data_IF_360994663614
#
_entry.id   IF_360994663614
#
_cell.length_a   1.000
_cell.length_b   1.000
_cell.length_c   1.000
_cell.angle_alpha   90.00
_cell.angle_beta   90.00
_cell.angle_gamma   90.00
#
_symmetry.space_group_name_H-M   'P 1'
#
loop_
_entity.id
_entity.type
_entity.pdbx_description
1 polymer ?
#
# COMPACT_ATOMS: atom_id res chain seq x y z
N UNK A 1 5.96 14.90 6.08
CA UNK A 1 5.42 13.64 5.32
C UNK A 1 4.04 14.42 4.43
N UNK A 2 4.63 13.77 3.02
CA UNK A 2 3.79 14.46 2.03
C UNK A 2 3.21 13.07 1.26
N UNK A 3 2.31 12.72 0.36
CA UNK A 3 2.32 12.00 -0.81
C UNK A 3 1.81 12.76 -2.18
N UNK A 4 2.99 12.47 -2.79
CA UNK A 4 2.78 12.91 -4.27
C UNK A 4 2.30 11.75 -5.47
N UNK A 5 1.85 12.17 -6.86
CA UNK A 5 1.44 10.73 -7.33
C UNK A 5 2.77 9.68 -7.68
N UNK A 6 2.59 8.50 -7.63
CA UNK A 6 3.97 7.22 -8.39
C UNK A 6 4.06 7.63 -9.79
N UNK A 7 5.62 8.08 -9.80
CA UNK A 7 6.09 7.66 -11.10
C UNK A 7 7.01 6.92 -11.56
N UNK A 8 6.61 5.68 -12.29
CA UNK A 8 7.77 4.25 -11.69
C UNK A 8 8.85 4.55 -12.43
N UNK A 9 9.25 5.21 -13.36
CA UNK A 9 10.53 5.49 -14.06
C UNK A 9 11.21 6.46 -12.95
N UNK A 10 10.73 7.69 -12.21
CA UNK A 10 11.13 8.71 -11.55
C UNK A 10 11.69 7.70 -10.35
N UNK A 11 10.77 7.17 -9.83
CA UNK A 11 10.62 6.55 -8.11
C UNK A 11 11.41 5.73 -8.26
N UNK A 12 11.45 4.86 -9.52
CA UNK A 12 11.84 3.33 -9.49
C UNK A 12 13.08 2.98 -8.48
N UNK A 13 14.45 4.28 -9.13
CA UNK A 13 15.74 3.70 -8.43
C UNK A 13 15.58 3.83 -6.90
N UNK A 14 14.92 4.62 -5.76
CA UNK A 14 14.99 4.65 -5.09
C UNK A 14 14.09 3.77 -4.55
N UNK A 15 13.06 3.42 -4.67
CA UNK A 15 12.02 2.38 -4.26
C UNK A 15 12.38 1.07 -4.46
N UNK A 16 13.39 0.80 -5.69
CA UNK A 16 14.55 -0.15 -5.61
C UNK A 16 14.97 -0.71 -4.11
N UNK A 17 15.07 0.26 -3.31
CA UNK A 17 15.58 0.08 -2.07
C UNK A 17 14.39 -1.07 -1.08
N UNK A 18 13.50 -0.84 -1.81
CA UNK A 18 12.25 -1.86 -0.90
C UNK A 18 11.87 -3.02 -1.80
N UNK A 19 11.63 -2.88 -3.18
CA UNK A 19 11.47 -3.69 -4.29
C UNK A 19 12.97 -5.38 -4.42
N UNK A 20 14.16 -4.82 -4.49
CA UNK A 20 14.92 -5.46 -4.39
C UNK A 20 15.81 -5.86 -3.16
N UNK A 21 15.18 -6.00 -1.62
CA UNK A 21 15.23 -6.27 -0.70
C UNK A 21 14.72 -7.69 -0.15
N UNK A 22 14.75 -8.78 0.08
CA UNK A 22 14.35 -9.89 0.46
C UNK A 22 13.15 -9.62 1.43
N UNK A 23 13.86 -8.80 2.70
CA UNK A 23 12.83 -8.83 3.98
C UNK A 23 11.68 -7.76 3.48
N UNK A 24 11.98 -6.98 2.96
CA UNK A 24 11.10 -6.10 2.25
C UNK A 24 9.90 -6.89 1.22
N UNK A 25 10.30 -7.93 0.79
CA UNK A 25 9.10 -8.41 -0.14
C UNK A 25 8.86 -10.05 0.17
N UNK A 26 9.24 -10.21 1.61
CA UNK A 26 8.64 -11.55 2.01
C UNK A 26 7.27 -11.98 1.88
N UNK A 27 6.72 -10.93 2.29
CA UNK A 27 5.14 -10.98 2.40
C UNK A 27 4.29 -11.00 0.72
N UNK A 28 5.26 -10.25 -0.31
CA UNK A 28 4.67 -10.62 -1.37
C UNK A 28 4.36 -11.57 -2.23
N UNK A 29 3.78 -11.67 -3.12
CA UNK A 29 3.70 -12.86 -3.85
C UNK A 29 4.72 -13.29 -4.60
N UNK A 30 5.78 -12.70 -5.18
CA UNK A 30 6.61 -12.52 -6.06
C UNK A 30 8.41 -12.49 -5.10
N UNK A 31 9.51 -12.48 -5.25
CA UNK A 31 10.41 -12.33 -4.70
C UNK A 31 11.27 -11.01 -4.92
N UNK A 32 11.97 -10.36 -4.14
CA UNK A 32 12.85 -8.84 -4.44
C UNK A 32 12.79 -9.20 -5.77
N UNK A 33 13.13 -7.89 -6.38
CA UNK A 33 13.33 -7.80 -7.74
C UNK A 33 15.41 -7.65 -8.15
N UNK A 34 15.83 -7.93 -9.09
CA UNK A 34 17.04 -8.37 -9.11
C UNK A 34 18.11 -7.05 -9.58
N UNK A 35 17.38 -5.93 -10.24
CA UNK A 35 18.11 -4.69 -10.70
C UNK A 35 16.69 -3.52 -10.91
N UNK A 36 17.35 -2.39 -10.58
CA UNK A 36 16.59 -1.32 -11.08
C UNK A 36 14.76 -1.34 -12.28
N UNK A 37 15.81 -1.45 -13.41
CA UNK A 37 14.71 -2.01 -14.71
C UNK A 37 13.63 -3.14 -13.94
N UNK A 38 13.90 -4.20 -13.70
CA UNK A 38 12.99 -4.95 -13.22
C UNK A 38 12.16 -4.35 -12.42
N UNK A 39 12.68 -3.99 -10.86
CA UNK A 39 11.94 -2.45 -10.01
C UNK A 39 10.69 -1.27 -10.56
N UNK A 40 11.28 -1.18 -12.05
CA UNK A 40 10.40 0.16 -12.82
C UNK A 40 9.45 -0.93 -13.74
N UNK A 41 9.49 -2.11 -14.15
CA UNK A 41 8.88 -2.87 -14.91
C UNK A 41 7.87 -3.07 -13.90
N UNK A 42 7.88 -3.75 -12.61
CA UNK A 42 7.21 -4.30 -11.72
C UNK A 42 5.87 -3.22 -11.25
N UNK A 43 6.96 -2.08 -11.27
CA UNK A 43 5.52 -0.64 -10.45
C UNK A 43 5.11 -0.29 -11.39
N UNK A 44 5.04 -0.15 -12.99
CA UNK A 44 4.31 -0.38 -14.15
C UNK A 44 3.54 -1.21 -13.99
N UNK A 45 3.47 -2.46 -13.82
CA UNK A 45 2.50 -3.65 -13.78
C UNK A 45 1.20 -3.25 -12.60
N UNK A 46 2.00 -3.08 -11.49
CA UNK A 46 1.20 -3.29 -10.32
C UNK A 46 0.09 -1.97 -10.24
N UNK A 47 1.24 -0.33 -10.58
CA UNK A 47 0.06 0.56 -10.57
C UNK A 47 0.18 1.34 -11.67
N UNK A 48 0.68 0.79 -12.74
CA UNK A 48 0.31 2.21 -14.07
C UNK A 48 -1.36 2.09 -14.40
N UNK A 49 -2.60 0.99 -14.14
CA UNK A 49 -3.34 0.70 -14.55
C UNK A 49 -4.14 1.74 -12.94
N UNK A 50 -3.84 2.06 -12.01
CA UNK A 50 -4.27 2.59 -11.09
C UNK A 50 -3.48 4.08 -10.45
N UNK A 51 -2.98 4.46 -11.72
CA UNK A 51 -2.33 5.80 -11.37
C UNK A 51 -2.90 6.96 -10.23
N UNK A 52 -4.04 7.25 -11.00
CA UNK A 52 -4.30 8.13 -9.67
C UNK A 52 -5.02 7.81 -8.15
N UNK A 53 -4.79 6.42 -8.31
CA UNK A 53 -5.03 5.88 -6.31
C UNK A 53 -3.43 5.22 -6.38
N UNK A 54 -2.47 5.63 -6.68
CA UNK A 54 -0.78 5.19 -6.10
C UNK A 54 -0.15 6.41 -5.91
N UNK A 55 0.31 6.31 -4.65
CA UNK A 55 1.46 7.66 -4.34
C UNK A 55 2.77 7.53 -3.50
N UNK A 56 3.60 8.37 -3.72
CA UNK A 56 4.91 7.57 -3.05
C UNK A 56 4.90 8.73 -1.62
N UNK A 57 5.54 8.03 -0.43
CA UNK A 57 5.39 8.93 0.72
C UNK A 57 7.22 9.28 0.30
N UNK A 58 6.72 10.72 0.99
CA UNK A 58 8.29 11.54 0.96
C UNK A 58 8.05 12.41 2.45
N UNK A 59 9.05 13.19 2.45
CA UNK A 59 9.18 13.97 3.61
C UNK A 59 9.28 15.66 3.30
N UNK A 60 9.92 15.70 1.85
CA UNK A 60 9.32 17.22 1.15
C UNK A 60 8.91 16.53 -0.04
N UNK A 61 8.33 17.68 -0.56
CA UNK A 61 7.36 17.59 -1.50
C UNK A 61 8.27 16.75 -2.98
N UNK A 62 9.47 17.05 -3.25
CA UNK A 62 10.08 16.79 -4.41
C UNK A 62 11.17 15.94 -3.60
N UNK A 63 10.98 15.32 -2.52
CA UNK A 63 12.23 14.21 -1.67
C UNK A 63 11.84 13.32 -2.14
N UNK A 64 13.06 12.31 -1.85
CA UNK A 64 13.20 10.81 -2.20
C UNK A 64 11.64 9.70 -2.05
N UNK A 65 11.44 8.88 -2.60
CA UNK A 65 10.36 7.97 -1.92
C UNK A 65 10.59 7.39 -1.19
N UNK A 66 10.45 6.99 0.03
CA UNK A 66 10.13 6.35 1.38
C UNK A 66 8.98 5.52 1.42
N UNK A 67 8.10 5.19 0.21
CA UNK A 67 7.52 3.94 0.34
C UNK A 67 6.49 4.49 -0.41
N UNK A 68 5.56 3.26 -0.91
CA UNK A 68 4.67 3.20 -1.82
C UNK A 68 3.31 2.70 -0.88
N UNK A 69 1.89 3.62 -1.05
CA UNK A 69 1.31 3.63 -0.81
C UNK A 69 0.03 3.72 -2.36
N UNK A 70 -1.08 2.64 -2.33
CA UNK A 70 -1.43 2.27 -3.39
C UNK A 70 -3.20 1.45 -2.66
N UNK A 71 -4.00 2.29 -3.87
CA UNK A 71 -5.35 1.47 -3.76
C UNK A 71 -5.64 1.10 -5.23
N UNK A 72 -6.25 -0.27 -5.53
CA UNK A 72 -6.48 -0.66 -6.59
C UNK A 72 -7.84 -1.57 -6.65
N UNK A 73 -8.09 -1.59 -8.34
CA UNK A 73 -9.20 -2.30 -7.99
C UNK A 73 -8.98 -3.26 -8.44
N UNK A 74 -9.87 -4.58 -7.32
CA UNK A 74 -9.36 -6.21 -8.54
C UNK A 74 -10.39 -6.42 -9.52
N UNK A 75 -11.14 -5.88 -10.18
CA UNK A 75 -11.84 -6.17 -11.01
C UNK A 75 -13.27 -6.80 -10.57
N UNK A 76 -13.57 -6.97 -8.93
CA UNK A 76 -14.39 -7.81 -8.73
C UNK A 76 -15.84 -7.29 -8.72
N UNK A 77 -15.85 -5.59 -8.19
CA UNK A 77 -16.56 -5.08 -8.31
C UNK A 77 -16.11 -3.49 -8.19
N UNK A 78 -16.85 -2.39 -8.93
CA UNK A 78 -15.90 -0.93 -9.06
C UNK A 78 -16.24 -0.32 -7.90
N UNK A 79 -16.97 -0.70 -6.70
CA UNK A 79 -16.99 -0.25 -5.53
C UNK A 79 -15.54 -0.96 -4.35
N UNK A 80 -15.07 -1.60 -4.77
CA UNK A 80 -14.93 -2.64 -4.32
C UNK A 80 -12.83 -2.05 -4.24
N UNK A 81 -11.96 -1.71 -3.50
CA UNK A 81 -10.86 -1.95 -3.34
C UNK A 81 -10.06 -2.54 -2.66
N UNK A 82 -8.56 -2.95 -2.47
CA UNK A 82 -7.96 -3.04 -2.19
C UNK A 82 -6.70 -2.19 -1.67
N UNK A 83 -6.18 -2.18 -0.41
CA UNK A 83 -5.59 -1.39 0.17
C UNK A 83 -3.95 -2.10 -0.08
N UNK A 84 -2.77 -1.70 -0.32
CA UNK A 84 -1.31 -2.23 -0.07
C UNK A 84 -0.53 -1.05 0.23
N UNK A 85 0.36 -1.07 1.11
CA UNK A 85 1.40 -0.17 1.20
C UNK A 85 2.61 -1.06 1.52
N UNK A 86 3.44 0.07 1.37
CA UNK A 86 5.28 -0.66 0.90
C UNK A 86 6.27 0.49 1.77
N UNK A 87 6.98 0.15 3.03
CA UNK A 87 7.61 1.71 3.25
C UNK A 87 8.91 1.23 3.59
N UNK A 88 9.84 1.87 3.31
CA UNK A 88 11.04 2.07 3.02
C UNK A 88 11.84 1.46 4.44
N UNK A 89 12.94 0.64 4.48
CA UNK A 89 12.97 -0.25 5.66
C UNK A 89 13.62 1.37 7.22
N UNK A 90 14.23 2.42 6.55
CA UNK A 90 14.78 3.50 7.10
C UNK A 90 13.78 4.50 7.87
N UNK A 91 12.21 4.30 7.21
CA UNK A 91 10.90 5.17 7.27
C UNK A 91 9.99 4.33 8.24
N UNK A 92 10.62 3.35 8.30
CA UNK A 92 9.66 2.35 9.93
C UNK A 92 9.68 2.45 10.92
N UNK A 93 8.86 2.50 11.43
CA UNK A 93 8.38 3.01 12.78
C UNK A 93 8.29 4.50 13.36
N UNK A 94 7.62 5.01 12.19
CA UNK A 94 7.73 6.86 12.33
C UNK A 94 6.12 6.95 11.70
N UNK A 95 5.44 5.50 11.98
CA UNK A 95 4.00 5.59 11.27
C UNK A 95 3.67 6.21 9.72
N UNK A 96 4.20 6.07 9.11
CA UNK A 96 4.49 6.44 7.45
C UNK A 96 2.97 5.87 6.63
N UNK A 97 3.20 4.16 6.92
CA UNK A 97 1.98 3.37 6.43
C UNK A 97 0.71 4.39 6.85
N UNK A 98 0.34 4.40 8.21
CA UNK A 98 -0.77 4.66 8.56
C UNK A 98 -1.32 5.77 8.75
N UNK A 99 -0.58 6.92 8.57
CA UNK A 99 -0.22 8.69 8.26
C UNK A 99 -0.90 8.25 6.64
N UNK A 100 -0.12 7.59 5.58
CA UNK A 100 -0.26 7.55 4.53
C UNK A 100 -1.11 7.14 3.99
N UNK A 101 -1.67 6.08 4.61
CA UNK A 101 -3.09 5.30 4.52
C UNK A 101 -4.57 6.06 4.33
N UNK A 102 -4.41 6.46 5.88
CA UNK A 102 -5.41 7.46 6.13
C UNK A 102 -5.96 8.70 4.90
N UNK A 103 -4.75 9.49 4.74
CA UNK A 103 -4.55 10.88 3.90
C UNK A 103 -5.35 10.10 2.34
N UNK A 104 -4.90 8.99 1.82
CA UNK A 104 -4.98 8.33 0.83
C UNK A 104 -6.38 7.39 0.86
N UNK A 105 -6.78 7.22 1.97
CA UNK A 105 -8.32 6.63 2.16
C UNK A 105 -9.62 7.45 1.65
N UNK A 106 -9.01 8.66 2.71
CA UNK A 106 -9.85 9.96 2.53
C UNK A 106 -10.06 10.33 0.83
N UNK A 107 -8.66 10.49 0.78
CA UNK A 107 -8.89 11.06 -1.12
C UNK A 107 -9.62 10.33 -2.40
N UNK A 108 -9.37 8.35 -1.71
CA UNK A 108 -10.35 7.38 -2.69
C UNK A 108 -11.89 7.97 -1.74
N UNK A 109 -12.13 7.74 -1.09
CA UNK A 109 -13.44 8.13 -0.46
C UNK A 109 -14.21 9.38 -1.23
N UNK A 110 -13.39 10.44 -1.28
CA UNK A 110 -14.12 11.67 -2.04
C UNK A 110 -14.23 11.77 -3.09
N UNK A 111 -13.22 11.28 -4.17
CA UNK A 111 -13.28 11.40 -5.49
C UNK A 111 -14.00 9.99 -6.18
N UNK A 112 -14.17 9.12 -5.48
CA UNK A 112 -14.90 7.55 -5.81
C UNK A 112 -16.45 7.53 -5.43
N UNK A 113 -16.57 6.16 -5.88
CA UNK A 113 -18.12 6.09 -5.32
C UNK A 113 -17.59 4.03 -4.36
N UNK A 114 -16.27 3.99 -4.14
CA UNK A 114 -15.89 3.15 -3.03
C UNK A 114 -15.94 3.12 -2.08
N UNK A 115 -17.27 1.97 -1.80
CA UNK A 115 -18.50 1.14 -0.52
C UNK A 115 -17.16 0.48 0.86
N UNK A 116 -16.20 -0.19 0.23
CA UNK A 116 -15.26 -1.01 0.93
C UNK A 116 -14.00 -0.84 0.54
N UNK A 117 -13.25 -0.78 1.61
CA UNK A 117 -11.45 -1.07 1.21
C UNK A 117 -11.15 -2.17 2.11
N UNK A 118 -10.30 -3.34 1.49
CA UNK A 118 -9.80 -4.57 2.41
C UNK A 118 -8.48 -4.38 2.29
N UNK A 119 -7.97 -5.04 3.25
CA UNK A 119 -6.17 -5.57 3.09
C UNK A 119 -6.00 -7.19 3.11
N UNK A 120 -5.28 -7.78 2.60
CA UNK A 120 -4.89 -8.87 1.91
C UNK A 120 -3.80 -8.74 2.99
N UNK A 121 -3.45 -10.00 4.18
CA UNK A 121 -2.71 -9.68 4.70
C UNK A 121 -1.86 -11.24 5.31
N UNK A 122 -0.78 -11.36 4.94
CA UNK A 122 0.02 -12.29 5.65
C UNK A 122 -0.27 -12.42 6.70
N UNK A 123 -0.33 -13.99 7.31
CA UNK A 123 -0.98 -14.19 8.80
C UNK A 123 0.57 -13.63 9.75
N UNK A 124 1.61 -13.56 9.40
CA UNK A 124 2.70 -13.87 10.17
C UNK A 124 3.04 -12.37 10.01
N UNK A 125 2.87 -11.63 8.98
CA UNK A 125 2.90 -9.79 8.69
C UNK A 125 2.26 -9.02 10.07
N UNK A 126 2.94 -9.24 11.09
CA UNK A 126 1.61 -8.64 12.48
C UNK A 126 2.05 -7.02 12.20
N UNK A 127 3.27 -6.05 11.50
CA UNK A 127 3.24 -5.30 11.25
C UNK A 127 2.45 -4.66 10.81
N UNK A 128 1.58 -5.25 9.42
CA UNK A 128 0.78 -4.68 8.71
C UNK A 128 -0.68 -4.83 9.40
N UNK A 129 -1.06 -5.79 9.75
CA UNK A 129 -1.99 -6.15 10.60
C UNK A 129 -2.67 -5.33 11.92
N UNK A 130 -1.56 -5.02 12.47
CA UNK A 130 -1.49 -3.96 13.73
C UNK A 130 -1.72 -2.41 12.67
N UNK A 131 -1.66 -1.80 12.04
CA UNK A 131 -1.36 -0.59 10.87
C UNK A 131 -2.83 -0.59 10.28
N UNK A 132 -3.81 -1.77 10.02
CA UNK A 132 -4.90 -2.09 9.61
C UNK A 132 -5.46 -1.62 10.80
N UNK A 133 -5.25 -2.31 11.88
CA UNK A 133 -6.88 -2.26 12.54
C UNK A 133 -6.40 -0.73 13.46
N UNK A 134 -5.35 -0.19 13.78
CA UNK A 134 -5.07 1.23 13.66
C UNK A 134 -5.45 2.09 13.13
N UNK A 135 -6.08 1.75 11.66
CA UNK A 135 -6.83 2.45 10.93
C UNK A 135 -8.12 2.10 10.42
N UNK A 136 -8.76 0.99 12.17
CA UNK A 136 -10.40 0.85 12.03
C UNK A 136 -10.74 -0.12 11.06
N UNK A 137 -9.98 -0.85 10.82
CA UNK A 137 -10.01 -1.93 9.83
C UNK A 137 -10.57 -3.12 10.84
N UNK A 138 -11.85 -3.83 10.17
CA UNK A 138 -12.20 -5.37 11.38
C UNK A 138 -11.87 -6.25 10.40
N UNK A 139 -11.22 -7.40 11.15
CA UNK A 139 -10.25 -8.86 11.17
C UNK A 139 -11.76 -9.41 10.99
N UNK A 140 -12.05 -9.69 9.69
CA UNK A 140 -12.92 -10.22 8.93
C UNK A 140 -13.18 -11.98 8.74
N UNK A 141 -11.32 -12.43 8.35
CA UNK A 141 -11.49 -13.64 8.03
C UNK A 141 -10.12 -14.48 7.87
N UNK A 142 -10.17 -15.68 7.68
CA UNK A 142 -8.38 -16.25 6.94
C UNK A 142 -8.83 -17.16 5.90
N UNK A 143 -8.24 -16.53 4.76
CA UNK A 143 -8.56 -17.52 3.91
C UNK A 143 -7.47 -18.33 3.71
N UNK A 144 -7.44 -19.83 3.53
CA UNK A 144 -6.44 -21.01 3.69
C UNK A 144 -5.64 -21.05 2.70
N UNK A 145 -4.53 -21.48 2.47
CA UNK A 145 -3.78 -21.47 1.34
C UNK A 145 -3.99 -20.79 -0.03
N UNK A 146 -4.57 -19.19 0.43
CA UNK A 146 -4.69 -18.22 -0.65
C UNK A 146 -3.92 -17.95 -1.59
N UNK A 147 -2.77 -17.92 -1.45
CA UNK A 147 -1.51 -17.14 -2.43
C UNK A 147 -0.33 -18.58 -2.03
N UNK A 148 0.21 -18.70 -3.54
CA UNK A 148 1.24 -19.33 -3.98
C UNK A 148 2.00 -18.15 -4.53
N UNK A 149 3.32 -18.38 -2.89
CA UNK A 149 4.33 -17.35 -3.29
C UNK A 149 5.89 -17.77 -3.31
N UNK A 150 6.57 -16.73 -3.58
CA UNK A 150 7.90 -17.18 -3.16
C UNK A 150 8.58 -18.23 -2.05
N UNK A 151 7.77 -18.14 -1.00
CA UNK A 151 8.10 -18.91 0.44
C UNK A 151 7.32 -19.97 0.31
N UNK A 152 6.06 -19.87 -0.76
CA UNK A 152 5.27 -21.49 -0.46
C UNK A 152 3.80 -20.74 -0.29
N UNK A 153 3.39 -21.72 0.35
CA UNK A 153 1.18 -21.57 0.10
C UNK A 153 1.25 -20.88 1.35
N UNK A 154 0.88 -19.70 1.10
CA UNK A 154 0.73 -18.75 2.49
C UNK A 154 -1.08 -18.32 2.98
N UNK A 155 -1.71 -18.47 3.68
CA UNK A 155 -2.74 -17.98 4.20
C UNK A 155 -2.90 -16.58 3.83
N UNK A 156 -3.95 -16.20 4.03
CA UNK A 156 -4.55 -14.74 3.84
C UNK A 156 -5.24 -14.22 5.38
N UNK A 157 -5.01 -13.00 5.75
CA UNK A 157 -5.92 -12.40 6.65
C UNK A 157 -6.85 -11.20 6.11
N UNK A 158 -7.76 -11.57 6.19
CA UNK A 158 -9.01 -10.56 5.53
C UNK A 158 -9.12 -9.35 6.42
N UNK A 159 -8.73 -7.89 6.09
CA UNK A 159 -8.92 -6.78 7.17
C UNK A 159 -10.20 -5.75 6.13
N UNK A 160 -10.70 -5.78 6.92
CA UNK A 160 -12.09 -4.75 5.78
C UNK A 160 -13.00 -3.53 6.36
N UNK A 161 -12.59 -2.66 5.76
CA UNK A 161 -13.71 -1.65 6.55
C UNK A 161 -14.34 -0.69 5.42
N UNK A 162 -15.74 -0.09 5.70
CA UNK A 162 -17.01 0.42 4.78
C UNK A 162 -16.72 1.90 5.04
N UNK A 163 -16.88 1.86 3.93
CA UNK A 163 -17.30 4.04 3.91
C UNK A 163 -18.18 4.44 5.11
N UNK A 164 -18.68 3.76 5.36
CA UNK A 164 -19.74 3.87 6.79
C UNK A 164 -19.05 3.82 8.05
N UNK A 165 -17.81 2.93 8.41
CA UNK A 165 -17.41 2.75 9.20
C UNK A 165 -17.05 4.01 10.27
N UNK A 166 -17.04 3.99 11.43
CA UNK A 166 -16.03 4.72 12.10
C UNK A 166 -14.59 4.80 11.45
N UNK A 167 -13.83 5.83 11.52
CA UNK A 167 -12.17 5.83 11.25
C UNK A 167 -11.35 6.82 12.44
N UNK A 168 -11.04 6.01 13.55
CA UNK A 168 -9.77 6.70 14.01
C UNK A 168 -8.90 7.84 13.34
N UNK A 169 -8.85 8.96 14.60
CA UNK A 169 -8.25 10.30 13.75
C UNK A 169 -6.37 9.79 14.08
N UNK A 170 -6.52 9.80 13.02
CA UNK A 170 -4.54 9.10 12.89
C UNK A 170 -3.87 11.12 12.67
N UNK A 171 -3.13 11.24 13.49
CA UNK A 171 -2.41 12.72 13.57
C UNK A 171 -0.94 12.65 13.05
N UNK A 172 -1.14 13.74 11.78
CA UNK A 172 -0.13 14.31 11.35
C UNK A 172 -0.25 13.58 10.06
N UNK A 173 -1.48 13.49 9.43
CA UNK A 173 -1.99 12.91 7.97
C UNK A 173 -0.87 13.97 6.73
N UNK A 174 -0.25 13.30 5.89
CA UNK A 174 0.31 13.95 5.01
C UNK A 174 -0.63 14.98 4.26
N UNK A 175 0.18 16.19 3.70
CA UNK A 175 -0.49 17.11 2.75
C UNK A 175 -0.48 15.94 1.29
N UNK A 176 -1.26 15.71 0.17
CA UNK A 176 -1.49 15.04 -0.53
C UNK A 176 -1.53 16.23 -1.77
N UNK A 177 0.11 16.05 -2.77
CA UNK A 177 0.34 16.85 -3.89
C UNK A 177 -0.95 16.52 -4.32
N UNK A 178 -0.94 17.73 -5.72
CA UNK A 178 -1.95 17.22 -6.51
C UNK A 178 -1.23 16.81 -7.71
N UNK A 179 -2.30 16.00 -8.77
CA UNK A 179 -2.12 15.91 -10.07
C UNK A 179 -2.84 16.90 -10.78
N UNK A 180 -2.24 17.78 -11.29
CA UNK A 180 -2.73 18.40 -12.28
C UNK A 180 -2.74 18.38 -13.74
#
# INVERSE_FOLDING_TARGET
MYLRPLDPVTDGPELHAIFGDDDCCMWLPGPATPDIETTITKLRDWYGGFADTSWVACETPDGPALGVIAFYNTGRDADIWEAACMIHPAARGQSYAARGLAAAMEDLFTKTTARRIFADIDPDNHASQKTFEKLGFTREGILRGEWETHIGIRDSVIYGLLRTDPRPDIPGKPELLGRD
#
